data_IF_930596725894
#
_entry.id   IF_930596725894
#
_cell.length_a   1.000
_cell.length_b   1.000
_cell.length_c   1.000
_cell.angle_alpha   90.00
_cell.angle_beta   90.00
_cell.angle_gamma   90.00
#
_symmetry.space_group_name_H-M   'P 1'
#
loop_
_entity.id
_entity.type
_entity.pdbx_description
1 polymer ?
#
# COMPACT_ATOMS: atom_id res chain seq x y z
N UNK A 1 -7.98 -13.95 -26.04
CA UNK A 1 -6.39 -13.97 -25.43
C UNK A 1 -6.01 -14.42 -24.28
N UNK A 2 -5.26 -14.04 -24.50
CA UNK A 2 -4.13 -14.25 -22.74
C UNK A 2 -2.93 -13.92 -22.64
N UNK A 3 -2.47 -13.50 -21.52
CA UNK A 3 -0.88 -13.12 -21.31
C UNK A 3 0.13 -14.33 -21.22
N UNK A 4 -0.35 -15.79 -21.27
CA UNK A 4 0.36 -16.86 -21.43
C UNK A 4 1.67 -16.66 -22.04
N UNK A 5 1.54 -16.64 -23.33
CA UNK A 5 2.69 -16.07 -24.60
C UNK A 5 3.51 -15.24 -23.90
N UNK A 6 3.76 -14.13 -23.23
CA UNK A 6 4.24 -13.58 -22.55
C UNK A 6 4.96 -14.09 -21.63
N UNK A 7 4.00 -14.88 -20.52
CA UNK A 7 4.73 -15.10 -19.37
C UNK A 7 6.17 -16.56 -19.81
N UNK A 8 5.36 -17.16 -20.85
CA UNK A 8 6.12 -18.69 -21.14
C UNK A 8 7.24 -17.89 -22.27
N UNK A 9 7.74 -16.43 -22.69
CA UNK A 9 8.77 -16.24 -22.96
C UNK A 9 9.91 -15.66 -22.46
N UNK A 10 9.33 -14.51 -21.36
CA UNK A 10 9.70 -13.76 -20.22
C UNK A 10 10.09 -14.64 -18.75
N UNK A 11 9.45 -15.51 -19.08
CA UNK A 11 9.19 -16.27 -17.54
C UNK A 11 8.39 -15.35 -16.28
N UNK A 12 8.17 -15.99 -15.22
CA UNK A 12 6.74 -15.38 -14.30
C UNK A 12 5.91 -15.87 -14.10
N UNK A 13 4.78 -15.26 -13.50
CA UNK A 13 3.71 -16.14 -12.74
C UNK A 13 2.43 -15.95 -13.36
N UNK A 14 1.67 -16.38 -14.09
CA UNK A 14 0.25 -15.84 -14.40
C UNK A 14 -0.81 -15.91 -13.55
N UNK A 15 -1.52 -15.51 -13.48
CA UNK A 15 -2.68 -15.84 -12.24
C UNK A 15 -4.33 -14.84 -13.01
N UNK A 16 -5.20 -15.25 -12.13
CA UNK A 16 -6.43 -14.90 -12.74
C UNK A 16 -7.14 -15.12 -13.96
N UNK A 17 -6.66 -16.23 -14.24
CA UNK A 17 -7.14 -17.10 -15.62
C UNK A 17 -6.44 -16.90 -16.84
N UNK A 18 -5.45 -16.07 -16.79
CA UNK A 18 -4.19 -15.62 -17.68
C UNK A 18 -4.84 -14.34 -17.89
N UNK A 19 -5.46 -13.04 -17.53
CA UNK A 19 -5.52 -11.72 -17.79
C UNK A 19 -4.46 -10.80 -16.58
N UNK A 20 -3.60 -11.75 -15.79
CA UNK A 20 -2.75 -10.97 -15.45
C UNK A 20 -1.90 -11.61 -15.10
N UNK A 21 -0.53 -11.03 -15.02
CA UNK A 21 0.70 -11.37 -14.73
C UNK A 21 2.05 -10.95 -14.30
N UNK A 22 2.80 -11.39 -12.92
CA UNK A 22 3.71 -10.35 -12.90
C UNK A 22 5.35 -11.11 -13.36
N UNK A 23 5.86 -10.35 -14.19
CA UNK A 23 6.72 -10.83 -14.98
C UNK A 23 8.37 -9.91 -15.12
N UNK A 24 9.94 -10.55 -15.03
CA UNK A 24 10.96 -9.78 -14.82
C UNK A 24 10.60 -8.55 -15.42
N UNK A 25 11.58 -7.57 -14.55
CA UNK A 25 11.91 -6.19 -15.58
C UNK A 25 12.73 -6.59 -16.37
N UNK A 26 13.15 -5.79 -17.50
CA UNK A 26 13.98 -5.80 -18.49
C UNK A 26 15.60 -5.86 -17.65
N UNK A 27 16.40 -6.69 -18.07
CA UNK A 27 17.77 -6.98 -17.67
C UNK A 27 17.84 -7.31 -16.06
N UNK A 28 16.74 -7.61 -15.62
CA UNK A 28 16.47 -8.38 -14.30
C UNK A 28 16.86 -9.81 -14.29
N UNK A 29 16.98 -10.58 -13.30
CA UNK A 29 17.23 -11.88 -12.96
C UNK A 29 15.77 -12.74 -13.53
N UNK A 30 15.24 -13.88 -13.95
CA UNK A 30 14.05 -14.61 -14.24
C UNK A 30 13.62 -14.84 -12.85
N UNK A 31 13.84 -14.54 -11.95
CA UNK A 31 13.01 -14.84 -10.38
C UNK A 31 12.19 -13.04 -10.25
N UNK A 32 12.47 -12.44 -10.77
CA UNK A 32 12.27 -10.75 -10.76
C UNK A 32 10.69 -10.95 -10.94
N UNK A 33 9.72 -9.72 -10.05
CA UNK A 33 8.33 -9.66 -10.39
C UNK A 33 7.74 -8.57 -10.33
N UNK A 34 9.13 -7.85 -10.76
CA UNK A 34 8.96 -6.30 -10.38
C UNK A 34 8.36 -5.27 -11.54
N UNK A 35 7.26 -6.53 -12.70
CA UNK A 35 6.66 -5.85 -13.32
C UNK A 35 5.21 -6.54 -13.33
N UNK A 36 3.91 -5.46 -13.41
CA UNK A 36 2.79 -6.25 -13.41
C UNK A 36 1.82 -5.70 -14.60
N UNK A 37 1.39 -6.77 -15.46
CA UNK A 37 1.01 -6.72 -16.65
C UNK A 37 -0.75 -7.30 -16.01
N UNK A 38 -1.76 -6.34 -16.97
CA UNK A 38 -3.14 -6.77 -17.04
C UNK A 38 -3.68 -6.66 -18.46
N UNK A 39 -3.99 -7.60 -18.72
CA UNK A 39 -4.71 -7.55 -19.87
C UNK A 39 -6.90 -6.98 -19.60
N UNK A 40 -6.96 -6.25 -20.34
CA UNK A 40 -8.17 -5.70 -20.52
C UNK A 40 -8.45 -4.79 -21.86
N UNK A 41 -9.66 -5.64 -22.15
CA UNK A 41 -10.20 -5.03 -23.84
C UNK A 41 -9.28 -5.28 -24.71
N UNK A 42 -8.17 -6.23 -24.76
CA UNK A 42 -7.10 -6.71 -25.60
C UNK A 42 -6.18 -5.97 -25.62
N UNK A 43 -6.24 -5.12 -24.71
CA UNK A 43 -5.05 -4.37 -24.24
C UNK A 43 -4.30 -4.38 -23.23
N UNK A 44 -2.93 -4.57 -23.26
CA UNK A 44 -2.19 -4.72 -21.94
C UNK A 44 -1.76 -3.82 -21.19
N UNK A 45 -2.02 -3.52 -19.85
CA UNK A 45 -1.51 -2.31 -19.38
C UNK A 45 0.16 -2.88 -18.51
N UNK A 46 0.95 -1.78 -18.95
CA UNK A 46 2.13 -2.39 -17.66
C UNK A 46 2.30 -0.95 -16.60
N UNK A 47 2.88 -1.92 -15.77
CA UNK A 47 3.00 -1.25 -14.47
C UNK A 47 4.26 -2.20 -13.68
N UNK A 48 5.45 -0.97 -13.34
CA UNK A 48 6.40 -1.43 -12.77
C UNK A 48 6.62 -1.44 -10.78
N UNK A 49 6.84 -1.86 -10.45
CA UNK A 49 7.08 -1.81 -8.41
C UNK A 49 9.15 -1.49 -8.69
N UNK A 50 9.18 -1.03 -7.16
CA UNK A 50 10.30 -1.00 -6.78
C UNK A 50 11.41 0.06 -8.05
N UNK A 51 11.09 1.10 -8.66
CA UNK A 51 11.43 1.52 -9.73
C UNK A 51 11.86 0.89 -10.96
N UNK A 52 11.35 -0.19 -11.24
CA UNK A 52 11.48 -0.42 -12.61
C UNK A 52 10.72 0.18 -13.55
N UNK A 53 10.83 0.79 -14.67
CA UNK A 53 10.66 1.41 -15.97
C UNK A 53 9.47 0.32 -16.69
N UNK A 54 8.06 1.20 -16.42
CA UNK A 54 7.37 0.24 -17.13
C UNK A 54 6.98 0.74 -18.81
N UNK A 55 8.06 1.81 -18.96
CA UNK A 55 8.06 2.16 -20.20
C UNK A 55 8.75 1.26 -21.05
N UNK A 56 10.60 0.65 -20.43
CA UNK A 56 11.16 0.17 -20.89
C UNK A 56 10.75 -1.47 -20.90
N UNK A 57 9.87 -1.99 -20.01
CA UNK A 57 9.24 -3.02 -20.49
C UNK A 57 7.64 -3.09 -21.32
N UNK A 58 7.20 -1.81 -21.63
CA UNK A 58 6.65 -1.79 -22.72
C UNK A 58 7.26 -2.35 -24.15
N UNK A 59 8.51 -1.27 -24.26
CA UNK A 59 8.89 -0.85 -25.07
C UNK A 59 9.59 -2.46 -25.69
N UNK A 60 10.17 -3.50 -24.40
CA UNK A 60 10.14 -4.72 -25.09
C UNK A 60 9.10 -5.93 -25.41
N UNK A 61 7.74 -5.24 -24.91
CA UNK A 61 6.94 -6.17 -25.47
C UNK A 61 6.76 -5.91 -26.64
N UNK A 62 6.55 -4.36 -27.13
CA UNK A 62 6.32 -4.42 -28.43
C UNK A 62 7.35 -4.56 -29.25
N UNK A 63 8.96 -4.81 -29.16
CA UNK A 63 9.83 -5.39 -30.07
C UNK A 63 9.81 -6.67 -30.22
N UNK A 64 9.59 -7.08 -29.01
CA UNK A 64 9.57 -8.74 -29.23
C UNK A 64 7.78 -9.09 -29.97
N UNK A 65 7.07 -8.48 -30.20
CA UNK A 65 6.03 -8.71 -31.40
C UNK A 65 4.73 -8.73 -30.19
N UNK A 66 5.08 -8.82 -28.96
CA UNK A 66 3.36 -9.66 -28.34
C UNK A 66 2.84 -8.46 -28.20
N UNK A 67 2.78 -7.20 -28.13
CA UNK A 67 2.05 -6.21 -28.37
C UNK A 67 2.24 -5.21 -29.52
N UNK A 68 1.30 -4.55 -29.79
CA UNK A 68 1.29 -3.28 -31.08
C UNK A 68 1.83 -2.02 -30.68
N UNK A 69 2.04 -1.08 -31.09
CA UNK A 69 2.09 0.59 -30.32
C UNK A 69 1.03 1.26 -29.53
N UNK A 70 -0.23 0.53 -30.09
CA UNK A 70 -1.53 0.81 -29.10
C UNK A 70 -1.29 0.22 -27.52
N UNK A 71 -0.87 -1.03 -27.50
CA UNK A 71 -0.61 -1.99 -26.48
C UNK A 71 -1.62 -2.93 -26.45
N UNK A 72 -1.77 -3.35 -27.52
CA UNK A 72 -2.59 -4.47 -28.16
C UNK A 72 -2.15 -5.39 -28.26
N UNK A 73 -2.69 -7.02 -27.59
CA UNK A 73 -2.05 -8.28 -28.04
C UNK A 73 -1.91 -8.42 -29.51
N UNK A 74 -1.04 -8.77 -29.89
CA UNK A 74 -0.37 -9.37 -31.51
C UNK A 74 -0.65 -10.70 -31.48
N UNK A 75 -1.09 -11.36 -32.43
CA UNK A 75 -1.01 -12.78 -33.18
C UNK A 75 -1.82 -13.43 -32.30
N UNK A 76 -3.25 -13.39 -32.31
CA UNK A 76 -3.99 -14.40 -32.10
C UNK A 76 -5.01 -14.11 -32.76
N UNK A 77 -5.13 -15.35 -33.67
CA UNK A 77 -6.29 -15.71 -34.74
C UNK A 77 -7.40 -14.68 -34.26
N UNK A 78 -8.34 -14.32 -35.28
CA UNK A 78 -9.79 -13.90 -35.09
C UNK A 78 -10.63 -14.41 -35.05
N UNK A 79 -10.87 -15.13 -33.75
CA UNK A 79 -11.61 -15.66 -33.35
C UNK A 79 -12.98 -14.79 -32.99
N UNK A 80 -13.74 -14.51 -33.92
CA UNK A 80 -14.99 -14.24 -33.66
C UNK A 80 -15.56 -14.41 -32.35
N UNK A 81 -16.44 -13.06 -31.82
CA UNK A 81 -17.45 -13.38 -30.36
C UNK A 81 -17.43 -14.30 -29.59
N UNK A 82 -16.89 -14.45 -28.49
CA UNK A 82 -17.77 -15.01 -27.48
C UNK A 82 -16.99 -13.93 -26.51
N UNK A 83 -17.97 -13.09 -25.87
CA UNK A 83 -17.52 -12.15 -25.07
C UNK A 83 -17.46 -12.88 -23.39
N UNK A 84 -15.94 -13.14 -23.49
CA UNK A 84 -15.49 -13.76 -21.98
C UNK A 84 -15.07 -11.87 -21.31
N UNK A 85 -15.71 -11.26 -20.74
CA UNK A 85 -16.20 -10.03 -19.70
C UNK A 85 -14.27 -9.99 -20.03
N UNK A 86 -14.36 -8.83 -20.66
CA UNK A 86 -12.92 -7.91 -20.07
C UNK A 86 -12.58 -7.77 -18.64
N UNK A 87 -11.81 -7.58 -17.82
CA UNK A 87 -11.74 -7.00 -16.12
C UNK A 87 -11.46 -5.97 -16.93
N UNK A 88 -12.75 -4.98 -17.02
CA UNK A 88 -13.21 -3.79 -16.99
C UNK A 88 -12.79 -2.88 -15.57
N UNK A 89 -11.13 -2.59 -15.70
CA UNK A 89 -11.28 -1.60 -14.07
C UNK A 89 -12.12 -1.29 -13.60
N UNK A 90 -12.28 -1.14 -12.54
CA UNK A 90 -13.16 -0.20 -11.56
C UNK A 90 -13.16 1.07 -12.32
N UNK A 91 -14.22 2.14 -12.60
CA UNK A 91 -14.40 3.16 -13.00
C UNK A 91 -13.79 4.48 -11.57
N UNK A 92 -13.74 5.41 -11.15
CA UNK A 92 -13.04 6.52 -10.70
C UNK A 92 -14.51 5.89 -9.70
N UNK A 93 -15.44 6.55 -9.94
CA UNK A 93 -17.05 6.98 -9.14
C UNK A 93 -17.13 5.32 -8.27
N UNK A 94 -17.50 4.34 -9.06
CA UNK A 94 -17.05 3.11 -8.41
C UNK A 94 -16.13 2.77 -6.97
N UNK A 95 -14.37 3.18 -7.88
CA UNK A 95 -13.85 2.98 -6.97
C UNK A 95 -13.84 4.02 -5.47
N UNK A 96 -14.91 5.23 -5.65
CA UNK A 96 -14.31 6.12 -4.36
C UNK A 96 -15.89 5.61 -4.00
N UNK A 97 -16.93 5.21 -4.32
CA UNK A 97 -18.01 4.67 -3.70
C UNK A 97 -17.62 3.04 -2.96
N UNK A 98 -17.28 2.63 -3.96
CA UNK A 98 -16.81 1.36 -2.61
C UNK A 98 -15.63 1.38 -1.52
N UNK A 99 -15.01 2.22 -1.74
CA UNK A 99 -14.20 2.76 -0.12
C UNK A 99 -15.27 3.40 0.51
N UNK A 100 -16.13 4.20 0.08
CA UNK A 100 -17.13 4.43 1.28
C UNK A 100 -17.69 3.30 1.84
N UNK A 101 -18.41 2.90 1.11
CA UNK A 101 -19.20 1.61 2.02
C UNK A 101 -18.48 0.58 2.83
N UNK A 102 -16.87 0.38 2.23
CA UNK A 102 -16.25 -0.53 2.93
C UNK A 102 -15.94 0.35 4.48
N UNK A 103 -15.99 1.84 4.74
CA UNK A 103 -15.40 2.79 5.71
C UNK A 103 -16.91 2.45 6.91
N UNK A 104 -18.01 2.63 5.85
CA UNK A 104 -18.76 2.71 6.85
C UNK A 104 -19.47 1.70 7.15
N UNK A 105 -19.16 0.39 6.73
CA UNK A 105 -19.50 -0.81 7.11
C UNK A 105 -18.15 -1.54 8.28
N UNK A 106 -17.29 -0.66 8.63
CA UNK A 106 -16.09 -0.58 9.31
C UNK A 106 -17.11 -0.58 11.21
N UNK A 107 -16.71 -0.85 12.50
CA UNK A 107 -16.59 -1.12 13.45
C UNK A 107 -15.62 -0.15 14.51
N UNK A 108 -15.71 0.62 15.49
CA UNK A 108 -14.24 1.48 16.14
C UNK A 108 -13.24 0.12 16.58
N UNK A 109 -12.46 0.42 16.89
CA UNK A 109 -10.90 -0.20 17.39
C UNK A 109 -11.56 -0.90 18.76
N UNK A 110 -12.39 -0.46 19.88
CA UNK A 110 -12.98 -0.71 20.74
C UNK A 110 -14.41 -2.36 20.53
N UNK A 111 -14.94 -1.62 19.78
CA UNK A 111 -15.53 -2.58 19.53
C UNK A 111 -15.42 -3.65 18.97
N UNK A 112 -14.54 -3.71 18.70
CA UNK A 112 -13.90 -4.83 17.52
C UNK A 112 -12.42 -4.97 17.72
N UNK A 113 -12.33 -6.50 18.46
CA UNK A 113 -11.39 -7.09 18.69
C UNK A 113 -10.04 -7.79 18.25
N UNK A 114 -10.04 -7.77 17.06
CA UNK A 114 -9.08 -8.48 16.22
C UNK A 114 -8.29 -7.02 15.93
N UNK A 115 -8.86 -6.02 15.30
CA UNK A 115 -7.50 -5.26 14.67
C UNK A 115 -7.20 -4.60 15.82
N UNK A 116 -7.54 -4.24 16.94
CA UNK A 116 -6.98 -4.04 18.22
C UNK A 116 -5.80 -4.80 19.06
N UNK A 117 -5.92 -6.23 18.78
CA UNK A 117 -5.01 -7.68 19.42
C UNK A 117 -4.40 -7.41 17.89
N UNK A 118 -4.21 -7.03 17.07
CA UNK A 118 -2.83 -6.73 16.05
C UNK A 118 -2.08 -5.70 16.40
N UNK A 119 -2.74 -4.60 17.09
CA UNK A 119 -1.82 -3.18 16.94
C UNK A 119 -1.19 -3.63 18.12
N UNK A 120 -1.98 -4.31 19.43
CA UNK A 120 -1.20 -4.59 20.72
C UNK A 120 -0.04 -5.44 20.47
N UNK A 121 -0.47 -6.76 19.67
CA UNK A 121 0.81 -7.21 18.86
C UNK A 121 2.14 -7.01 18.78
N UNK A 122 1.63 -5.76 18.22
CA UNK A 122 2.80 -5.11 17.39
C UNK A 122 3.39 -3.86 18.57
N UNK A 123 2.93 -3.86 19.77
CA UNK A 123 3.01 -2.60 21.33
C UNK A 123 2.82 -1.41 20.64
N UNK A 124 1.73 -1.48 19.74
CA UNK A 124 0.78 -0.03 19.60
C UNK A 124 -0.37 0.28 20.55
N UNK A 125 -0.32 0.77 21.57
CA UNK A 125 -1.32 0.81 22.72
C UNK A 125 -2.60 1.41 21.68
N UNK A 126 -3.65 1.42 21.77
CA UNK A 126 -4.96 1.11 21.35
C UNK A 126 -5.53 2.59 22.19
N UNK A 127 -5.17 3.81 22.07
CA UNK A 127 -5.98 4.66 22.97
C UNK A 127 -7.12 5.32 21.93
N UNK A 128 -8.32 6.19 22.11
CA UNK A 128 -9.24 6.33 21.97
C UNK A 128 -8.92 7.42 20.57
N UNK A 129 -8.16 7.70 20.47
CA UNK A 129 -7.94 8.90 19.16
C UNK A 129 -7.58 8.20 17.91
N UNK A 130 -8.09 6.88 17.33
CA UNK A 130 -7.96 6.29 16.46
C UNK A 130 -9.26 6.58 15.33
N UNK A 131 -9.58 7.61 15.40
CA UNK A 131 -11.01 7.97 14.61
C UNK A 131 -11.03 7.75 13.31
N UNK A 132 -9.67 7.62 12.59
CA UNK A 132 -9.03 7.27 10.92
C UNK A 132 -9.19 5.69 11.17
N UNK A 133 -8.52 5.09 12.06
CA UNK A 133 -9.00 4.01 11.92
C UNK A 133 -10.26 2.61 12.38
N UNK A 134 -10.35 1.70 11.66
CA UNK A 134 -11.89 0.84 12.37
C UNK A 134 -11.43 -0.20 11.45
N UNK A 135 -11.77 -1.41 12.45
CA UNK A 135 -12.16 -2.68 12.34
C UNK A 135 -13.63 -3.20 11.29
N UNK A 136 -13.02 -3.56 9.72
CA UNK A 136 -14.50 -3.89 8.91
C UNK A 136 -14.34 -5.85 9.47
N UNK A 137 -15.14 -6.48 9.84
CA UNK A 137 -15.64 -7.43 10.23
C UNK A 137 -15.82 -8.23 9.70
N UNK A 138 -16.11 -8.34 8.35
CA UNK A 138 -16.27 -9.01 7.11
C UNK A 138 -15.80 -8.46 5.70
N UNK A 139 -14.77 -7.85 5.74
CA UNK A 139 -13.88 -7.15 4.44
C UNK A 139 -14.19 -7.92 3.09
N UNK A 140 -14.26 -7.97 2.47
CA UNK A 140 -14.36 -8.95 1.27
C UNK A 140 -12.88 -8.67 0.86
N UNK A 141 -12.35 -9.94 -0.03
CA UNK A 141 -10.92 -10.49 -0.41
C UNK A 141 -10.92 -9.87 -1.61
N UNK A 142 -11.75 -9.51 -2.66
CA UNK A 142 -11.79 -9.33 -4.13
C UNK A 142 -13.10 -8.41 -3.86
N UNK A 143 -12.64 -7.27 -3.58
CA UNK A 143 -13.55 -5.92 -3.59
C UNK A 143 -14.14 -5.30 -4.44
N UNK A 144 -13.52 -5.76 -5.91
CA UNK A 144 -14.40 -5.82 -6.99
C UNK A 144 -15.05 -6.64 -7.93
N UNK A 145 -15.56 -7.86 -7.39
CA UNK A 145 -15.76 -9.31 -7.87
C UNK A 145 -16.71 -9.61 -7.05
N UNK A 146 -17.62 -10.43 -7.49
CA UNK A 146 -18.80 -11.14 -6.98
C UNK A 146 -18.05 -12.39 -6.14
N UNK A 147 -18.17 -12.30 -4.83
CA UNK A 147 -17.17 -13.28 -3.99
C UNK A 147 -17.90 -13.60 -2.77
N UNK A 148 -17.58 -14.28 -2.02
CA UNK A 148 -18.12 -14.97 -0.73
C UNK A 148 -16.70 -14.38 0.28
N UNK A 149 -15.80 -14.61 -0.17
CA UNK A 149 -14.29 -14.40 0.83
C UNK A 149 -14.66 -13.17 1.33
N UNK A 150 -14.67 -13.62 2.83
CA UNK A 150 -14.09 -12.12 3.39
C UNK A 150 -13.41 -12.58 4.63
N UNK A 151 -12.26 -11.78 5.10
CA UNK A 151 -12.00 -11.45 6.18
C UNK A 151 -12.08 -10.53 6.95
N UNK A 152 -12.00 -10.54 8.52
CA UNK A 152 -11.22 -9.14 9.41
C UNK A 152 -10.61 -8.56 8.67
N UNK A 153 -10.68 -7.06 9.10
CA UNK A 153 -9.53 -6.40 8.24
C UNK A 153 -9.25 -5.12 9.52
N UNK A 154 -7.82 -4.57 9.56
CA UNK A 154 -8.11 -3.49 10.05
C UNK A 154 -8.05 -2.74 9.03
N UNK A 155 -8.64 -1.09 8.83
CA UNK A 155 -8.95 -0.35 7.97
C UNK A 155 -8.27 0.82 8.52
N UNK A 156 -7.61 1.36 7.18
CA UNK A 156 -6.88 3.31 7.57
C UNK A 156 -8.17 3.78 6.65
N UNK A 157 -8.52 5.20 7.35
CA UNK A 157 -8.64 5.88 6.09
C UNK A 157 -8.06 6.85 5.08
N UNK A 158 -7.92 6.92 4.25
CA UNK A 158 -7.27 7.65 3.21
C UNK A 158 -7.74 8.68 2.45
N UNK A 159 -7.20 9.94 3.39
CA UNK A 159 -7.99 10.94 2.53
C UNK A 159 -7.14 12.20 1.64
N UNK A 160 -7.65 12.97 0.90
CA UNK A 160 -7.10 14.10 0.10
C UNK A 160 -6.35 14.90 1.02
N UNK A 161 -5.44 16.41 0.78
CA UNK A 161 -5.87 17.38 1.09
C UNK A 161 -6.43 18.09 2.34
N UNK A 162 -7.80 18.22 1.39
CA UNK A 162 -9.00 18.73 1.85
C UNK A 162 -9.41 17.50 3.04
N UNK A 163 -8.75 16.71 3.24
CA UNK A 163 -9.67 15.50 4.12
C UNK A 163 -10.53 14.87 3.75
N UNK A 164 -10.93 14.85 2.47
CA UNK A 164 -11.97 13.91 2.18
C UNK A 164 -11.58 12.82 2.05
N UNK A 165 -12.67 11.68 2.40
CA UNK A 165 -12.25 10.42 1.49
C UNK A 165 -12.46 10.05 0.40
N UNK A 166 -10.80 9.63 0.11
CA UNK A 166 -10.44 8.86 -1.16
C UNK A 166 -10.50 7.82 -1.11
N UNK A 167 -10.09 6.71 -0.23
CA UNK A 167 -9.98 5.17 -0.47
C UNK A 167 -9.79 4.59 1.35
N UNK A 168 -9.26 3.84 1.46
CA UNK A 168 -9.09 3.08 2.64
C UNK A 168 -8.31 1.62 1.88
N UNK A 169 -7.26 2.18 3.05
CA UNK A 169 -6.28 0.67 3.36
C UNK A 169 -6.84 -0.01 4.18
N UNK A 170 -6.86 -1.58 3.78
CA UNK A 170 -7.59 -3.16 4.68
C UNK A 170 -5.74 -4.14 4.59
N UNK A 171 -5.74 -4.24 6.22
CA UNK A 171 -4.80 -5.24 6.36
C UNK A 171 -5.93 -6.35 6.83
N UNK A 172 -6.16 -7.29 6.35
CA UNK A 172 -6.68 -8.51 6.29
C UNK A 172 -5.80 -9.31 7.55
N UNK A 173 -6.51 -10.21 8.57
CA UNK A 173 -6.17 -10.31 9.61
C UNK A 173 -6.77 -11.73 10.03
N UNK A 174 -6.41 -12.64 10.06
CA UNK A 174 -6.64 -13.80 10.77
C UNK A 174 -7.53 -13.65 11.83
N UNK A 175 -8.45 -14.42 12.70
CA UNK A 175 -9.16 -14.62 13.93
C UNK A 175 -7.89 -14.07 15.21
N UNK A 176 -6.94 -14.93 15.38
CA UNK A 176 -6.09 -14.48 16.12
C UNK A 176 -5.08 -12.82 16.17
N UNK A 177 -5.33 -12.07 15.21
CA UNK A 177 -4.92 -10.90 15.31
C UNK A 177 -3.67 -10.55 14.33
N UNK A 178 -3.64 -11.79 13.93
CA UNK A 178 -1.97 -12.01 12.93
C UNK A 178 -2.41 -11.52 12.02
N UNK A 179 -1.56 -10.92 10.58
CA UNK A 179 -2.07 -10.42 9.21
C UNK A 179 -2.25 -12.30 8.67
N UNK A 180 -3.15 -12.06 8.17
CA UNK A 180 -4.15 -13.19 7.29
C UNK A 180 -3.28 -13.84 6.06
N UNK A 181 -2.84 -15.03 7.02
CA UNK A 181 -1.91 -16.17 6.08
C UNK A 181 -3.03 -17.03 4.72
N UNK A 182 -2.23 -17.02 3.73
CA UNK A 182 -2.70 -17.73 2.15
C UNK A 182 -3.06 -16.91 1.98
N UNK A 183 -3.29 -15.64 1.84
CA UNK A 183 -3.72 -14.61 1.05
C UNK A 183 -2.66 -13.97 0.20
N UNK A 184 -2.45 -13.98 -1.21
CA UNK A 184 -1.44 -13.52 -2.19
C UNK A 184 -1.57 -12.05 -1.68
N UNK A 185 -2.45 -11.23 -1.11
CA UNK A 185 -1.94 -9.76 -1.07
C UNK A 185 -2.55 -9.85 0.45
N UNK A 186 -1.86 -9.62 1.82
CA UNK A 186 -2.54 -9.64 3.28
C UNK A 186 -2.82 -8.23 3.51
N UNK A 187 -2.14 -6.82 2.45
CA UNK A 187 -2.80 -5.04 2.42
C UNK A 187 -3.54 -5.60 1.02
N UNK A 188 -4.77 -3.93 1.12
CA UNK A 188 -4.94 -3.67 -0.12
C UNK A 188 -5.48 -2.56 -0.04
N UNK A 189 -5.37 -1.59 -0.88
CA UNK A 189 -5.78 -0.38 -1.13
C UNK A 189 -7.01 -0.49 -1.86
N UNK A 190 -8.20 0.48 -1.63
CA UNK A 190 -9.66 0.76 -2.31
C UNK A 190 -9.63 2.41 -2.44
N UNK A 191 -10.18 2.41 -3.97
CA UNK A 191 -10.21 4.01 -3.71
C UNK A 191 -9.26 4.41 -4.92
N UNK A 192 -8.80 5.69 -4.60
CA UNK A 192 -8.23 6.67 -5.42
C UNK A 192 -7.25 7.21 -4.21
N UNK A 193 -5.79 7.16 -4.19
CA UNK A 193 -5.00 7.56 -3.65
C UNK A 193 -3.63 8.79 -4.62
N UNK A 194 -4.91 10.35 -4.61
CA UNK A 194 -4.02 11.21 -5.24
C UNK A 194 -2.50 11.13 -4.28
N UNK A 195 -2.21 11.96 -5.19
CA UNK A 195 -0.85 12.63 -4.54
C UNK A 195 -0.87 13.82 -3.38
N UNK A 196 -0.16 13.42 -2.31
CA UNK A 196 -0.36 13.93 -1.02
C UNK A 196 -1.36 12.95 -0.05
N UNK A 197 -1.98 12.66 -0.55
CA UNK A 197 -3.15 11.80 0.25
C UNK A 197 -2.01 10.95 1.36
N UNK A 198 -3.14 10.75 2.59
CA UNK A 198 -2.49 10.43 3.61
C UNK A 198 -3.55 9.62 4.70
N UNK A 199 -2.86 8.71 5.12
CA UNK A 199 -4.05 8.44 6.38
C UNK A 199 -3.71 9.44 7.71
N UNK A 200 -4.31 10.06 8.07
CA UNK A 200 -4.23 10.79 9.15
C UNK A 200 -4.62 10.54 10.84
N UNK A 201 -3.33 9.90 11.41
CA UNK A 201 -3.76 9.15 12.57
C UNK A 201 -3.90 9.81 13.82
N UNK A 202 -3.52 11.06 13.45
CA UNK A 202 -4.12 12.19 14.61
C UNK A 202 -4.20 13.14 13.99
N UNK A 203 -5.01 14.37 14.95
CA UNK A 203 -4.92 16.21 13.95
C UNK A 203 -3.41 16.67 13.29
N UNK A 204 -3.50 17.55 12.84
CA UNK A 204 -2.38 18.12 12.27
C UNK A 204 -1.58 18.88 13.67
N UNK A 205 -0.34 19.21 13.85
CA UNK A 205 0.56 19.83 14.98
C UNK A 205 1.14 20.59 14.16
N UNK A 206 1.60 21.37 14.59
CA UNK A 206 3.15 22.38 14.76
C UNK A 206 4.06 21.38 14.39
N UNK A 207 4.19 20.60 15.34
CA UNK A 207 5.25 19.22 15.42
C UNK A 207 4.85 18.03 15.20
N UNK A 208 5.38 17.41 14.03
CA UNK A 208 4.12 16.10 13.80
C UNK A 208 5.41 15.25 13.12
N UNK A 209 5.05 13.81 12.80
CA UNK A 209 5.81 12.66 12.44
C UNK A 209 5.15 12.25 10.84
N UNK A 210 5.71 11.87 10.00
CA UNK A 210 5.33 11.01 9.00
C UNK A 210 6.19 9.95 8.94
N UNK A 211 5.44 9.11 8.26
CA UNK A 211 5.94 7.29 7.58
C UNK A 211 5.61 7.16 6.68
N UNK A 212 6.14 6.10 5.78
CA UNK A 212 5.25 5.28 5.04
C UNK A 212 4.38 4.17 5.53
N UNK A 213 4.22 3.39 6.04
CA UNK A 213 3.13 2.44 6.70
C UNK A 213 2.63 3.12 7.82
N UNK A 214 1.30 2.13 8.08
CA UNK A 214 -0.04 2.99 9.38
C UNK A 214 0.69 2.35 10.90
N UNK A 215 0.90 0.93 10.81
CA UNK A 215 2.03 0.37 12.07
C UNK A 215 3.21 1.10 12.19
N UNK A 216 4.08 1.16 11.49
CA UNK A 216 5.36 2.35 11.49
C UNK A 216 4.90 3.25 11.68
N UNK A 217 4.01 4.32 11.28
CA UNK A 217 3.48 5.72 11.89
C UNK A 217 2.99 5.82 13.77
N UNK A 218 2.50 4.70 13.76
CA UNK A 218 1.75 4.62 14.88
C UNK A 218 2.78 3.98 15.91
N UNK A 219 3.83 2.86 15.48
CA UNK A 219 5.04 2.68 16.76
C UNK A 219 6.30 3.99 16.39
N UNK A 220 6.36 4.73 15.71
CA UNK A 220 6.94 5.88 15.65
C UNK A 220 6.45 7.19 16.19
N UNK A 221 4.96 7.29 16.35
CA UNK A 221 4.23 7.89 17.22
C UNK A 221 4.56 7.53 18.48
N UNK A 222 4.06 6.40 19.22
CA UNK A 222 4.14 5.40 20.23
C UNK A 222 5.95 6.24 20.71
N UNK A 223 7.19 6.01 20.38
CA UNK A 223 8.57 6.29 20.50
C UNK A 223 9.02 7.82 20.51
N UNK A 224 8.27 8.92 19.86
CA UNK A 224 8.34 10.22 19.59
C UNK A 224 7.33 11.21 20.48
N UNK A 225 6.31 10.22 20.82
CA UNK A 225 5.31 11.48 21.57
C UNK A 225 4.65 12.04 20.48
N UNK A 226 4.92 12.00 19.05
CA UNK A 226 4.21 13.19 17.85
C UNK A 226 3.27 12.90 17.72
N UNK A 227 1.77 13.47 17.26
CA UNK A 227 1.12 13.15 16.28
C UNK A 227 1.46 12.82 14.50
N UNK A 228 0.82 11.74 14.16
CA UNK A 228 1.42 11.24 12.98
C UNK A 228 0.44 11.03 12.06
N UNK A 229 0.69 10.95 10.62
CA UNK A 229 0.25 10.57 9.25
C UNK A 229 1.50 9.77 8.61
N UNK A 230 0.40 8.82 8.24
CA UNK A 230 1.05 7.79 6.82
C UNK A 230 1.33 8.09 5.72
N UNK A 231 1.76 7.95 4.75
CA UNK A 231 1.78 8.53 3.51
C UNK A 231 1.96 7.04 2.31
N UNK A 232 1.83 6.16 2.72
CA UNK A 232 1.35 4.79 2.23
C UNK A 232 2.56 3.85 1.04
N UNK A 233 3.47 5.45 0.34
CA UNK A 233 4.15 4.46 -0.63
C UNK A 233 5.32 5.72 -0.49
N UNK A 234 6.79 5.64 -1.12
CA UNK A 234 7.92 6.00 -1.02
C UNK A 234 7.74 6.87 -1.96
N UNK A 235 7.00 7.05 -3.27
CA UNK A 235 6.74 8.37 -4.12
C UNK A 235 5.56 9.47 -3.27
N UNK A 236 4.97 8.80 -2.92
CA UNK A 236 3.83 9.78 -2.01
C UNK A 236 5.14 10.59 -1.19
N UNK A 237 5.50 9.60 0.19
CA UNK A 237 6.21 10.21 1.08
C UNK A 237 7.31 11.53 0.54
N UNK A 238 8.14 11.62 -0.63
CA UNK A 238 8.71 11.82 -1.30
C UNK A 238 8.44 13.92 -1.70
N UNK A 239 6.81 13.64 -2.06
CA UNK A 239 6.11 14.34 -3.05
C UNK A 239 4.88 15.49 -1.78
N UNK A 240 4.95 14.48 -0.88
CA UNK A 240 4.25 15.10 0.11
C UNK A 240 3.88 16.37 1.15
N UNK A 241 3.01 17.87 1.08
CA UNK A 241 3.32 18.61 1.66
C UNK A 241 2.47 18.66 2.60
N UNK A 242 3.08 19.24 4.12
CA UNK A 242 2.51 19.27 5.27
C UNK A 242 1.27 20.56 4.87
N UNK A 243 0.23 20.24 5.82
CA UNK A 243 -0.94 21.60 6.31
C UNK A 243 -0.38 22.52 6.44
N UNK A 244 -0.75 23.62 6.56
CA UNK A 244 -0.23 25.38 6.69
C UNK A 244 0.30 25.16 8.03
N UNK A 245 -0.32 24.70 9.18
CA UNK A 245 -0.22 24.49 10.92
C UNK A 245 1.30 24.15 11.13
N UNK A 246 1.96 23.56 10.70
CA UNK A 246 3.06 22.63 10.38
C UNK A 246 3.95 23.39 10.28
N UNK A 247 4.93 23.57 11.48
CA UNK A 247 6.62 23.87 11.34
C UNK A 247 7.57 22.75 11.20
N UNK A 248 7.67 22.15 12.03
CA UNK A 248 8.58 20.97 12.08
C UNK A 248 7.61 19.30 11.40
N UNK A 249 8.60 18.55 10.68
CA UNK A 249 8.27 17.23 10.61
C UNK A 249 9.65 16.19 11.10
N UNK A 250 9.15 15.26 11.58
CA UNK A 250 10.29 14.19 11.90
C UNK A 250 9.41 13.27 10.61
N UNK A 251 10.72 12.90 9.59
CA UNK A 251 10.46 11.66 8.61
C UNK A 251 10.96 10.54 9.20
N UNK A 252 10.36 9.52 9.97
CA UNK A 252 10.22 8.60 10.54
C UNK A 252 10.47 6.96 9.34
N UNK A 253 11.72 7.07 8.94
CA UNK A 253 12.36 6.53 7.65
C UNK A 253 12.15 4.82 8.24
N UNK A 254 11.73 4.22 6.88
CA UNK A 254 12.09 2.81 7.06
C UNK A 254 14.28 2.63 6.99
N UNK A 255 14.55 0.74 7.14
CA UNK A 255 16.07 1.04 6.75
C UNK A 255 15.66 0.55 5.06
N UNK A 256 15.37 0.77 4.68
CA UNK A 256 15.78 0.47 3.15
C UNK A 256 15.76 1.42 2.28
N UNK A 257 16.70 0.79 1.05
CA UNK A 257 17.17 2.22 0.31
C UNK A 257 16.10 2.97 -0.43
N UNK A 258 14.96 2.53 -0.69
CA UNK A 258 13.69 3.44 -1.48
C UNK A 258 13.02 4.00 -0.37
N UNK A 259 12.72 3.50 0.57
CA UNK A 259 12.26 4.36 1.94
C UNK A 259 13.37 5.78 2.34
N UNK A 260 14.92 5.06 2.52
CA UNK A 260 15.75 6.17 3.21
C UNK A 260 15.60 7.20 1.92
N UNK A 261 15.37 6.66 0.44
CA UNK A 261 16.01 7.93 -0.42
C UNK A 261 14.79 8.97 -0.57
N UNK A 262 13.59 8.15 -0.60
CA UNK A 262 12.14 9.29 -0.48
C UNK A 262 11.89 10.37 1.11
N UNK A 263 12.77 9.63 1.67
CA UNK A 263 12.80 10.46 3.49
C UNK A 263 13.70 11.50 2.92
N UNK A 264 15.25 11.38 2.39
CA UNK A 264 15.81 12.21 1.94
C UNK A 264 15.30 13.24 0.95
N UNK A 265 14.55 13.29 0.07
CA UNK A 265 13.85 14.27 -0.89
C UNK A 265 12.70 14.71 -0.29
N UNK A 266 12.39 14.42 0.62
CA UNK A 266 11.17 14.78 1.67
C UNK A 266 11.77 16.22 2.29
N UNK A 267 12.73 15.25 2.98
CA UNK A 267 13.34 16.58 3.83
C UNK A 267 13.89 17.88 3.14
N UNK A 268 14.38 17.33 2.13
CA UNK A 268 15.45 18.51 1.44
C UNK A 268 13.83 19.76 1.11
N UNK A 269 13.40 19.05 0.94
CA UNK A 269 12.46 19.83 0.09
C UNK A 269 11.34 20.57 1.13
N UNK A 270 11.00 20.05 2.06
CA UNK A 270 10.44 21.24 3.46
C UNK A 270 11.68 21.65 4.03
N UNK A 271 13.37 21.66 4.31
CA UNK A 271 14.10 23.01 4.43
C UNK A 271 13.85 23.59 3.62
N UNK A 272 13.13 23.54 2.07
CA UNK A 272 13.72 24.14 1.14
C UNK A 272 12.79 25.32 0.98
N UNK A 273 11.46 24.63 1.91
CA UNK A 273 10.36 25.12 1.97
C UNK A 273 10.24 26.50 3.41
N UNK A 274 11.65 26.23 4.10
CA UNK A 274 11.52 26.60 5.72
C UNK A 274 11.08 26.52 6.39
N UNK A 275 10.75 24.77 6.05
CA UNK A 275 10.27 24.40 7.06
C UNK A 275 11.42 23.50 8.17
N UNK A 276 11.22 22.91 9.75
CA UNK A 276 12.59 22.31 9.95
C UNK A 276 11.68 20.62 9.70
N UNK A 277 12.73 19.93 8.98
CA UNK A 277 12.80 18.45 9.50
C UNK A 277 14.44 17.69 9.07
N UNK A 278 13.50 16.56 10.34
CA UNK A 278 14.37 15.96 10.19
C UNK A 278 14.11 14.29 10.16
N UNK A 279 15.55 13.33 9.76
CA UNK A 279 14.93 12.09 9.71
C UNK A 279 15.70 11.27 10.39
N UNK A 280 14.73 10.12 11.20
CA UNK A 280 15.06 9.11 12.06
C UNK A 280 14.80 8.19 11.63
N UNK A 281 16.14 6.89 11.48
CA UNK A 281 15.70 5.56 11.18
C UNK A 281 16.03 4.81 12.34
N UNK A 282 15.00 3.67 12.44
CA UNK A 282 15.08 2.50 13.65
C UNK A 282 16.57 2.13 13.60
N UNK A 283 17.72 2.38 14.57
CA UNK A 283 19.08 2.23 14.59
C UNK A 283 18.81 0.55 14.61
N UNK A 284 19.84 -0.38 14.71
CA UNK A 284 20.24 -1.39 14.62
C UNK A 284 20.23 -2.69 13.17
N UNK A 285 19.51 -3.58 14.03
CA UNK A 285 19.29 -4.41 12.40
C UNK A 285 17.71 -4.77 12.01
N UNK A 286 16.72 -4.13 12.94
CA UNK A 286 15.32 -4.17 12.43
C UNK A 286 15.19 -2.98 11.00
N UNK A 287 13.96 -3.65 10.73
CA UNK A 287 13.51 -2.77 9.18
C UNK A 287 12.45 -1.34 9.30
N UNK A 288 12.21 -1.42 10.34
CA UNK A 288 10.72 -0.32 10.50
C UNK A 288 11.02 0.28 11.77
N UNK A 289 10.33 0.76 12.03
CA UNK A 289 9.85 1.12 13.51
C UNK A 289 8.61 0.20 14.27
N UNK A 290 8.06 -0.11 13.43
CA UNK A 290 6.94 -1.37 13.99
C UNK A 290 7.83 -2.46 14.59
N UNK A 291 9.04 -3.06 13.73
CA UNK A 291 10.02 -4.04 14.56
C UNK A 291 10.64 -3.28 15.67
N UNK A 292 10.78 -2.25 15.20
CA UNK A 292 11.77 -1.37 16.72
C UNK A 292 11.12 -1.98 18.08
N UNK A 293 9.79 -1.10 17.99
CA UNK A 293 8.68 -1.33 19.11
C UNK A 293 8.14 -2.59 19.64
N UNK A 294 8.60 -3.42 18.70
CA UNK A 294 8.00 -5.13 18.99
C UNK A 294 9.50 -5.27 20.20
N UNK A 295 10.33 -5.39 19.23
CA UNK A 295 11.60 -5.84 19.48
C UNK A 295 12.13 -4.52 20.75
N UNK A 296 11.20 -3.62 21.41
CA UNK A 296 11.89 -2.68 22.60
C UNK A 296 10.59 -3.46 23.84
N UNK A 297 9.17 -3.70 23.44
CA UNK A 297 8.52 -4.34 24.07
C UNK A 297 9.11 -5.93 24.29
N UNK A 298 9.50 -6.74 23.71
CA UNK A 298 9.85 -8.19 24.24
C UNK A 298 11.25 -7.88 25.63
N UNK A 299 12.09 -7.11 25.38
CA UNK A 299 13.17 -6.69 26.03
C UNK A 299 12.31 -6.23 27.44
N UNK A 300 11.49 -5.26 27.52
CA UNK A 300 10.72 -4.88 28.79
C UNK A 300 10.03 -5.72 29.70
N UNK A 301 9.23 -6.68 29.23
CA UNK A 301 8.76 -7.72 29.12
C UNK A 301 9.62 -9.01 29.70
N UNK A 302 10.68 -9.34 29.45
CA UNK A 302 11.81 -10.17 30.09
C UNK A 302 12.48 -9.45 31.29
N UNK A 303 12.38 -8.12 31.14
CA UNK A 303 13.09 -7.38 32.49
C UNK A 303 12.02 -7.57 33.63
N UNK A 304 10.70 -6.97 33.14
CA UNK A 304 9.20 -6.98 34.50
C UNK A 304 9.60 -9.05 34.98
N UNK A 305 9.60 -9.82 34.48
CA UNK A 305 9.72 -10.89 34.85
C UNK A 305 11.05 -11.78 35.02
N UNK A 306 10.98 -10.92 35.62
CA UNK A 306 12.81 -11.23 36.32
C UNK A 306 12.65 -10.50 37.76
#
# INVERSE_FOLDING_TARGET
>A
MTLHRIVKALGGDLYAGGYRANVPAPGHSAADRSISLLLTDGRVIVHGFGGADWRCARDVLTAAGFIDSAGCLTGGGQGEGQGGAGVTRPDRRMRLETARQLWDGGCSLEACGIARRHLVSRAIPTSADASNLRQHPRAPVSVYRPGRHVRPALMARISDAEDRLTGVELTYLDPNGRRAAGLHLSRKTVGCVPVGAAVRLAASAPDMLVAEGVVTTLAAMVRFGLPGWALRSAANLARWTPPENVRSVLIAADNGAVGSQAALCLRDRLITSGLLARIEQPGGQVSDWAEAGEAAARVRREEAGR
#
